data_IF_932714420215
#
_entry.id   IF_932714420215
#
_cell.length_a   1.000
_cell.length_b   1.000
_cell.length_c   1.000
_cell.angle_alpha   90.00
_cell.angle_beta   90.00
_cell.angle_gamma   90.00
#
_symmetry.space_group_name_H-M   'P 1'
#
loop_
_entity.id
_entity.type
_entity.pdbx_description
1 polymer ?
#
# COMPACT_ATOMS: atom_id res chain seq x y z
N UNK A 1 -1.61 -24.66 -11.14
CA UNK A 1 -0.78 -23.36 -10.39
C UNK A 1 -0.98 -22.39 -10.75
N UNK A 2 -1.78 -20.89 -11.00
CA UNK A 2 -1.65 -20.31 -11.56
C UNK A 2 -0.81 -19.34 -10.89
N UNK A 3 0.05 -18.84 -11.86
CA UNK A 3 1.13 -17.97 -11.87
C UNK A 3 0.37 -16.12 -12.02
N UNK A 4 -0.08 -15.45 -10.67
CA UNK A 4 -0.86 -14.42 -10.70
C UNK A 4 0.68 -13.38 -11.30
N UNK A 5 0.89 -12.98 -11.58
CA UNK A 5 1.99 -11.68 -12.19
C UNK A 5 1.51 -10.51 -11.81
N UNK A 6 2.54 -9.48 -11.74
CA UNK A 6 2.08 -7.79 -11.51
C UNK A 6 0.55 -7.38 -12.29
N UNK A 7 -0.27 -7.11 -11.05
CA UNK A 7 -1.63 -7.11 -11.57
C UNK A 7 -2.15 -6.16 -12.54
N UNK A 8 -2.69 -6.93 -13.66
CA UNK A 8 -2.79 -6.31 -15.44
C UNK A 8 -3.32 -4.79 -15.42
N UNK A 9 -4.25 -4.63 -14.26
CA UNK A 9 -4.11 -2.77 -14.05
C UNK A 9 -2.69 -1.76 -13.77
N UNK A 10 -1.91 -2.13 -13.32
CA UNK A 10 -1.08 -1.41 -13.26
C UNK A 10 -0.01 -1.52 -14.14
N UNK A 11 -0.02 -2.57 -14.49
CA UNK A 11 1.29 -2.97 -16.38
C UNK A 11 0.64 -2.64 -17.36
N UNK A 12 -1.03 -1.92 -17.29
CA UNK A 12 -1.08 -1.41 -18.40
C UNK A 12 -0.40 -0.30 -19.17
N UNK A 13 -0.23 -0.65 -20.75
CA UNK A 13 0.66 0.47 -21.63
C UNK A 13 0.18 1.96 -21.13
N UNK A 14 -1.04 2.65 -20.68
CA UNK A 14 -1.14 3.47 -20.31
C UNK A 14 -0.68 4.04 -18.88
N UNK A 15 -1.29 3.39 -18.16
CA UNK A 15 -0.59 3.51 -16.68
C UNK A 15 1.13 3.23 -16.91
N UNK A 16 1.66 2.68 -17.20
CA UNK A 16 3.01 2.79 -17.55
C UNK A 16 3.46 3.96 -18.33
N UNK A 17 3.09 4.34 -19.13
CA UNK A 17 3.60 6.00 -20.38
C UNK A 17 3.11 7.18 -18.87
N UNK A 18 1.99 6.74 -18.20
CA UNK A 18 1.52 8.28 -17.16
C UNK A 18 2.54 8.39 -16.22
N UNK A 19 3.23 7.13 -15.59
CA UNK A 19 4.60 6.68 -14.62
C UNK A 19 5.76 7.13 -15.24
N UNK A 20 6.38 6.89 -16.48
CA UNK A 20 7.24 7.57 -17.08
C UNK A 20 7.22 8.78 -16.89
N UNK A 21 6.10 9.71 -17.44
CA UNK A 21 6.19 11.27 -17.68
C UNK A 21 6.27 11.88 -16.47
N UNK A 22 5.19 11.61 -15.22
CA UNK A 22 5.03 11.96 -14.23
C UNK A 22 6.25 11.49 -12.85
N UNK A 23 6.75 10.33 -12.42
CA UNK A 23 7.45 9.81 -11.12
C UNK A 23 8.85 9.02 -11.70
N UNK A 24 8.93 8.70 -12.68
CA UNK A 24 10.22 8.56 -12.83
C UNK A 24 10.23 6.80 -13.01
N UNK A 25 11.36 6.18 -12.49
CA UNK A 25 11.78 4.56 -12.83
C UNK A 25 11.27 3.85 -11.94
N UNK A 26 9.89 2.66 -12.55
CA UNK A 26 8.87 1.75 -12.02
C UNK A 26 10.32 1.05 -11.34
N UNK A 27 10.10 1.31 -9.76
CA UNK A 27 11.07 -0.28 -8.87
C UNK A 27 10.63 -1.34 -9.39
N UNK A 28 11.36 -2.55 -9.40
CA UNK A 28 11.11 -3.91 -9.78
C UNK A 28 10.48 -4.20 -8.55
N UNK A 29 8.97 -4.62 -8.44
CA UNK A 29 8.49 -5.33 -7.41
C UNK A 29 8.43 -6.96 -8.03
N UNK A 30 9.18 -8.14 -7.26
CA UNK A 30 8.89 -9.23 -7.68
C UNK A 30 7.24 -10.12 -7.31
N UNK A 31 6.99 -10.37 -8.15
CA UNK A 31 5.30 -11.34 -8.11
C UNK A 31 4.82 -11.85 -6.90
N UNK A 32 3.92 -10.87 -6.26
CA UNK A 32 3.36 -11.59 -4.66
C UNK A 32 4.08 -11.98 -3.83
N UNK A 33 5.04 -10.14 -3.83
CA UNK A 33 5.44 -10.39 -2.31
C UNK A 33 4.59 -9.54 -1.26
N UNK A 34 3.82 -9.65 -0.85
CA UNK A 34 3.18 -8.84 0.02
C UNK A 34 4.31 -8.13 1.03
N UNK A 35 5.22 -9.18 1.42
CA UNK A 35 6.37 -9.21 2.49
C UNK A 35 7.53 -8.25 1.46
N UNK A 36 7.38 -7.35 0.79
CA UNK A 36 8.46 -6.10 0.16
C UNK A 36 7.77 -5.04 0.36
N UNK A 37 5.96 -4.86 0.72
CA UNK A 37 5.41 -3.72 0.45
C UNK A 37 5.22 -3.01 1.91
N UNK A 38 5.99 -1.76 1.48
CA UNK A 38 5.47 -1.72 3.29
C UNK A 38 4.05 -0.83 3.61
N UNK A 39 3.00 -0.55 2.89
CA UNK A 39 1.50 -0.67 3.10
C UNK A 39 1.31 -1.74 3.56
N UNK A 40 2.01 -3.22 2.91
CA UNK A 40 1.13 -4.35 3.45
C UNK A 40 1.38 -4.54 4.78
N UNK A 41 2.71 -4.06 5.42
CA UNK A 41 3.10 -4.52 6.75
C UNK A 41 2.69 -3.57 7.75
N UNK A 42 2.90 -2.35 7.54
CA UNK A 42 2.83 -1.36 8.44
C UNK A 42 1.07 -0.79 8.56
N UNK A 43 0.94 -0.39 7.40
CA UNK A 43 -0.16 0.40 7.17
C UNK A 43 -1.87 -0.72 7.49
N UNK A 44 -1.66 -1.53 6.53
CA UNK A 44 -3.09 -2.60 6.72
C UNK A 44 -3.10 -3.16 8.18
N UNK A 45 -2.24 -3.93 8.53
CA UNK A 45 -2.53 -4.36 9.98
C UNK A 45 -3.07 -3.06 10.99
N UNK A 46 -2.24 -1.99 11.09
CA UNK A 46 -3.47 -1.38 11.64
C UNK A 46 -4.52 -0.78 11.63
N UNK A 47 -4.99 -0.34 10.21
CA UNK A 47 -6.00 0.16 9.71
C UNK A 47 -7.12 -1.49 9.92
N UNK A 48 -6.51 -2.72 10.27
CA UNK A 48 -7.30 -3.49 10.55
C UNK A 48 -7.95 -3.84 11.91
N UNK A 49 -7.05 -3.49 12.74
CA UNK A 49 -7.31 -3.55 14.00
C UNK A 49 -8.37 -2.45 14.14
N UNK A 50 -7.73 -0.69 13.88
CA UNK A 50 -8.85 -0.28 13.93
C UNK A 50 -10.40 -0.93 13.20
N UNK A 51 -10.28 -0.82 12.20
CA UNK A 51 -11.42 -1.34 11.44
C UNK A 51 -12.44 -2.81 12.17
N UNK A 52 -11.67 -3.36 13.19
CA UNK A 52 -12.54 -4.45 13.63
C UNK A 52 -13.81 -4.29 14.24
N UNK A 53 -14.14 -3.07 14.73
CA UNK A 53 -15.67 -2.61 14.90
C UNK A 53 -16.54 -2.56 13.90
N UNK A 54 -17.83 -2.68 14.32
CA UNK A 54 -18.96 -3.04 13.06
C UNK A 54 -19.28 -1.36 12.90
N UNK A 55 -18.47 -1.05 11.61
CA UNK A 55 -19.58 0.34 10.69
C UNK A 55 -20.09 0.03 10.08
N UNK A 56 -21.60 0.70 9.99
CA UNK A 56 -22.30 0.63 9.54
C UNK A 56 -22.63 1.60 8.02
N UNK A 57 -21.54 2.29 7.85
CA UNK A 57 -21.77 3.49 7.15
C UNK A 57 -20.23 4.00 6.71
N UNK A 58 -20.28 4.73 5.51
CA UNK A 58 -19.31 4.93 4.86
C UNK A 58 -18.48 6.24 5.18
N UNK A 59 -19.17 6.87 5.87
CA UNK A 59 -18.62 7.97 6.57
C UNK A 59 -18.00 7.60 8.03
N UNK A 60 -18.43 7.09 8.46
CA UNK A 60 -17.91 6.17 9.89
C UNK A 60 -16.22 5.29 9.26
N UNK A 61 -16.55 4.78 8.07
CA UNK A 61 -15.22 4.39 7.63
C UNK A 61 -14.31 5.05 7.18
N UNK A 62 -14.76 6.42 6.75
CA UNK A 62 -13.77 7.20 6.09
C UNK A 62 -13.20 8.13 7.36
N UNK A 63 -13.77 8.30 8.46
CA UNK A 63 -13.46 9.13 9.53
C UNK A 63 -12.34 8.22 10.10
N UNK A 64 -12.71 6.96 10.34
CA UNK A 64 -11.80 6.21 11.22
C UNK A 64 -10.51 5.55 10.38
N UNK A 65 -10.68 5.61 9.31
CA UNK A 65 -9.56 5.41 8.29
C UNK A 65 -8.37 6.51 8.44
N UNK A 66 -9.21 7.93 8.61
CA UNK A 66 -8.58 8.92 7.83
C UNK A 66 -8.03 9.09 9.64
N UNK A 67 -8.55 9.19 10.99
CA UNK A 67 -7.86 9.29 12.06
C UNK A 67 -6.17 8.52 12.46
N UNK A 68 -6.49 6.98 11.83
CA UNK A 68 -5.97 5.77 12.06
C UNK A 68 -4.31 6.83 11.40
N UNK A 69 -5.00 6.92 9.54
CA UNK A 69 -3.57 7.96 8.84
C UNK A 69 -2.82 8.47 9.78
N UNK A 70 -3.79 9.46 10.26
CA UNK A 70 -3.34 10.43 10.94
C UNK A 70 -2.50 10.63 12.38
N UNK A 71 -2.78 9.36 12.99
CA UNK A 71 -2.22 9.01 14.48
C UNK A 71 -0.86 8.46 13.72
N UNK A 72 -0.22 7.56 13.32
CA UNK A 72 0.96 6.77 12.12
C UNK A 72 1.90 8.52 12.67
N UNK A 73 3.08 8.36 13.16
CA UNK A 73 4.06 9.34 13.61
C UNK A 73 4.69 8.96 12.20
N UNK A 74 5.13 10.44 11.61
CA UNK A 74 6.17 10.65 10.57
C UNK A 74 7.49 10.00 10.67
N UNK A 75 8.57 9.30 11.50
CA UNK A 75 9.13 8.50 11.86
C UNK A 75 9.21 6.82 11.66
N UNK A 76 7.89 6.44 11.54
CA UNK A 76 7.75 5.53 11.38
C UNK A 76 7.44 4.61 9.94
N UNK A 77 7.30 5.86 9.03
CA UNK A 77 7.37 6.05 7.91
C UNK A 77 8.71 6.30 7.46
N UNK A 78 9.74 7.03 7.92
CA UNK A 78 11.05 7.10 8.24
C UNK A 78 12.14 6.16 8.64
N UNK A 79 11.38 4.34 9.02
CA UNK A 79 12.17 3.55 9.01
C UNK A 79 12.79 3.13 8.13
N UNK A 80 14.53 2.46 7.99
CA UNK A 80 15.44 2.20 6.83
C UNK A 80 14.51 0.65 6.90
N UNK A 81 13.85 0.76 5.74
CA UNK A 81 12.83 -1.10 5.72
C UNK A 81 13.95 -1.46 4.26
N UNK A 82 14.69 -0.56 4.05
CA UNK A 82 15.70 -1.02 2.58
C UNK A 82 17.11 -1.36 3.11
N UNK A 83 18.04 -1.45 3.86
CA UNK A 83 18.88 -2.01 4.50
C UNK A 83 18.73 -3.53 4.65
N UNK A 84 18.94 -4.19 3.88
CA UNK A 84 19.27 -5.38 3.84
C UNK A 84 18.89 -6.63 2.41
N UNK A 85 18.85 -6.76 1.44
CA UNK A 85 18.59 -7.06 0.46
C UNK A 85 20.05 -7.47 -0.83
#
# INVERSE_FOLDING_TARGET
MAFLGPKMEHTATLVKRFLAQQWGTELSHPPNSPDLSPPDFLLFPKLKVALKRRLTDIVQVQAAVTRELKAVPVEEYDGDYFEGS
#
